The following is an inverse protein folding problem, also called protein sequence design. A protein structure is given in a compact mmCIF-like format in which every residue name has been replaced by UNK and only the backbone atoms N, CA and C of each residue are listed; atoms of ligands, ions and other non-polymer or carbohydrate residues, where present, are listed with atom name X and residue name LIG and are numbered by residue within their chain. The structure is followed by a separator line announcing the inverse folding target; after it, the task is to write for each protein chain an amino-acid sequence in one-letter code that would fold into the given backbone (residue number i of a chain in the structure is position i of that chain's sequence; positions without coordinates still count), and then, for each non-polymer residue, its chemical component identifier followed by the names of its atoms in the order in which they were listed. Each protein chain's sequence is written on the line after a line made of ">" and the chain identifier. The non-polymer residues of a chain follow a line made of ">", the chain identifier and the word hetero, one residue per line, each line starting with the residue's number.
data_IF_238457892761
#
_entry.id   IF_238457892761
#
_cell.length_a   1.000
_cell.length_b   1.000
_cell.length_c   1.000
_cell.angle_alpha   90.00
_cell.angle_beta   90.00
_cell.angle_gamma   90.00
#
_symmetry.space_group_name_H-M   'P 1'
#
loop_
_entity.id
_entity.type
_entity.pdbx_description
1 polymer ?
#
# COMPACT_ATOMS: atom_id res chain seq x y z
N UNK A 1 -8.04 -5.53 -16.33
CA UNK A 1 -7.80 -4.36 -15.36
C UNK A 1 -6.52 -4.23 -14.41
N UNK A 2 -6.68 -3.62 -13.60
CA UNK A 2 -6.33 -3.26 -11.91
C UNK A 2 -6.55 -4.07 -11.10
N UNK A 3 -5.48 -5.29 -10.70
CA UNK A 3 -6.35 -5.87 -9.15
C UNK A 3 -6.00 -5.31 -8.09
N UNK A 4 -7.14 -5.23 -7.39
CA UNK A 4 -6.80 -4.84 -5.80
C UNK A 4 -6.93 -6.14 -4.82
N UNK A 5 -6.76 -6.09 -3.36
CA UNK A 5 -7.08 -6.87 -2.07
C UNK A 5 -6.49 -5.56 -1.52
N UNK A 6 -7.92 -5.94 -0.76
CA UNK A 6 -8.61 -4.68 0.59
C UNK A 6 -8.51 -6.00 1.33
N UNK A 7 -7.65 -5.25 2.33
CA UNK A 7 -8.03 -5.62 4.18
C UNK A 7 -7.91 -4.69 5.18
N UNK A 8 -8.73 -4.59 6.22
CA UNK A 8 -8.88 -3.64 7.38
C UNK A 8 -10.29 -2.99 7.48
N UNK A 9 -10.43 -2.11 8.46
CA UNK A 9 -11.78 -1.02 8.93
C UNK A 9 -12.21 -0.56 7.94
N UNK A 10 -11.62 -0.29 6.74
CA UNK A 10 -11.87 0.29 5.47
C UNK A 10 -12.48 0.16 4.61
N UNK A 11 -12.68 -1.37 4.55
CA UNK A 11 -12.46 -2.27 3.31
C UNK A 11 -13.64 -2.43 2.47
N UNK A 12 -15.06 -2.30 3.05
CA UNK A 12 -16.19 -1.89 2.74
C UNK A 12 -16.50 -0.67 1.79
N UNK A 13 -15.68 0.57 2.11
CA UNK A 13 -15.70 1.57 1.73
C UNK A 13 -14.84 1.62 0.48
N UNK A 14 -14.01 1.47 0.61
CA UNK A 14 -12.77 1.19 -0.30
C UNK A 14 -12.83 -0.07 -1.62
N UNK A 15 -13.37 -0.98 -1.06
CA UNK A 15 -14.46 -1.94 -2.04
C UNK A 15 -14.98 -1.59 -3.06
N UNK A 16 -16.11 -0.76 -2.76
CA UNK A 16 -17.27 0.11 -3.35
C UNK A 16 -16.41 1.19 -4.45
N UNK A 17 -15.30 1.91 -3.28
CA UNK A 17 -15.14 2.68 -4.48
C UNK A 17 -13.80 2.30 -5.92
N UNK A 18 -13.22 1.50 -5.61
CA UNK A 18 -12.63 0.34 -6.32
C UNK A 18 -13.45 -0.02 -7.18
N UNK A 19 -14.59 -0.72 -7.27
CA UNK A 19 -15.21 -1.30 -8.11
C UNK A 19 -15.86 -0.36 -9.07
N UNK A 20 -16.31 0.58 -8.95
CA UNK A 20 -17.04 2.02 -9.27
C UNK A 20 -15.78 2.73 -10.17
N UNK A 21 -14.41 2.06 -10.01
CA UNK A 21 -13.37 2.86 -10.50
C UNK A 21 -12.85 1.82 -11.94
N UNK A 22 -13.58 0.57 -11.72
CA UNK A 22 -12.74 -0.42 -12.89
C UNK A 22 -11.94 -1.79 -12.31
N UNK A 23 -11.50 -0.99 -10.49
CA UNK A 23 -11.17 -2.31 -10.45
C UNK A 23 -11.65 -3.85 -10.16
N UNK A 24 -11.32 -4.83 -10.20
CA UNK A 24 -10.80 -6.19 -9.78
C UNK A 24 -10.91 -6.78 -8.75
N UNK A 25 -11.69 -7.00 -7.86
CA UNK A 25 -11.21 -7.59 -6.04
C UNK A 25 -10.74 -8.91 -6.21
N UNK A 26 -9.78 -9.06 -5.39
CA UNK A 26 -8.78 -10.06 -5.50
C UNK A 26 -8.72 -10.10 -4.05
N UNK A 27 -9.34 -12.14 -3.90
CA UNK A 27 -9.13 -12.42 -2.74
C UNK A 27 -10.31 -11.93 -1.25
N UNK A 28 -11.70 -11.51 -1.91
CA UNK A 28 -12.69 -10.61 -0.75
C UNK A 28 -12.80 -11.61 -0.08
N UNK A 29 -13.43 -10.84 1.05
CA UNK A 29 -13.22 -11.80 2.47
C UNK A 29 -15.45 -12.33 2.00
N UNK A 30 -15.65 -13.46 2.97
CA UNK A 30 -17.68 -13.61 2.55
C UNK A 30 -17.85 -12.96 2.76
N UNK A 31 -18.17 -11.74 3.81
CA UNK A 31 -18.84 -10.64 4.01
C UNK A 31 -18.45 -9.42 2.78
N UNK A 32 -17.83 -9.40 1.81
CA UNK A 32 -17.44 -8.43 0.90
C UNK A 32 -17.99 -8.72 -0.32
N UNK A 33 -18.01 -10.58 -0.68
CA UNK A 33 -18.86 -11.10 -1.83
C UNK A 33 -20.05 -11.07 -1.48
N UNK A 34 -21.01 -11.27 -0.35
CA UNK A 34 -22.50 -10.75 -0.57
C UNK A 34 -22.47 -9.58 -0.50
N UNK A 35 -22.00 -8.83 0.21
CA UNK A 35 -22.28 -6.99 -0.05
C UNK A 35 -22.36 -6.93 -1.19
N UNK A 36 -21.31 -7.11 -2.08
CA UNK A 36 -21.25 -6.83 -3.52
C UNK A 36 -21.38 -7.49 -4.59
N UNK A 37 -22.39 -9.05 -4.21
CA UNK A 37 -21.81 -9.66 -5.35
C UNK A 37 -21.01 -10.77 -5.92
N UNK A 38 -19.90 -10.68 -5.28
CA UNK A 38 -18.50 -11.00 -5.81
C UNK A 38 -17.97 -11.96 -6.06
N UNK A 39 -17.54 -12.60 -7.11
CA UNK A 39 -17.56 -14.15 -7.26
C UNK A 39 -16.12 -14.11 -6.31
N UNK A 40 -16.02 -15.66 -6.04
CA UNK A 40 -14.29 -15.82 -5.43
C UNK A 40 -13.49 -15.84 -6.44
N UNK A 41 -12.35 -15.14 -5.74
CA UNK A 41 -11.05 -14.70 -7.05
C UNK A 41 -10.27 -14.77 -6.15
N UNK A 42 -8.82 -15.98 -6.48
CA UNK A 42 -7.78 -16.34 -5.68
C UNK A 42 -6.52 -15.82 -6.92
N UNK A 43 -6.07 -14.94 -6.54
CA UNK A 43 -4.64 -13.98 -7.64
C UNK A 43 -3.76 -13.13 -6.99
N UNK A 44 -2.87 -12.49 -7.59
CA UNK A 44 -2.31 -12.03 -7.50
C UNK A 44 -2.33 -10.57 -7.87
N UNK A 45 -2.65 -9.73 -6.34
CA UNK A 45 -2.97 -8.71 -6.68
C UNK A 45 -1.97 -7.15 -6.72
N UNK A 46 -2.26 -6.54 -8.20
CA UNK A 46 -1.74 -4.96 -8.46
C UNK A 46 -1.38 -4.05 -7.50
N UNK A 47 -2.11 -3.88 -6.86
CA UNK A 47 -2.70 -3.59 -5.03
C UNK A 47 -2.75 -3.91 -3.81
N UNK A 48 -2.52 -3.74 -2.91
CA UNK A 48 -2.47 -4.34 -1.99
C UNK A 48 -2.75 -2.62 -0.76
N UNK A 49 -4.18 -2.66 -0.27
CA UNK A 49 -4.51 -1.24 1.02
C UNK A 49 -4.89 -2.38 2.39
N UNK A 50 -3.71 -1.73 3.06
CA UNK A 50 -4.92 -2.44 4.37
C UNK A 50 -4.84 -0.83 5.72
N UNK A 51 -5.38 -0.71 6.52
CA UNK A 51 -5.63 -0.33 7.40
C UNK A 51 -3.62 0.21 8.04
N UNK A 52 -3.97 1.46 8.25
CA UNK A 52 -2.36 2.04 9.24
C UNK A 52 -2.83 1.38 11.07
N UNK A 53 -1.56 0.98 11.12
CA UNK A 53 -1.37 0.46 12.84
C UNK A 53 -2.53 1.73 14.20
N UNK A 54 -2.31 3.31 13.28
CA UNK A 54 -3.39 3.90 14.01
C UNK A 54 -4.84 3.59 14.32
N UNK A 55 -4.91 3.40 12.53
CA UNK A 55 -6.54 3.59 12.08
C UNK A 55 -6.95 4.75 12.16
N UNK A 56 -5.81 5.46 11.43
CA UNK A 56 -6.05 6.99 10.97
C UNK A 56 -5.66 7.08 9.65
N UNK A 57 -6.22 5.91 8.64
CA UNK A 57 -5.79 6.23 6.68
C UNK A 57 -5.76 4.41 6.71
N UNK A 58 -4.72 4.81 5.61
CA UNK A 58 -4.94 3.27 4.70
C UNK A 58 -3.17 3.27 4.50
N UNK A 59 -2.38 2.27 4.39
CA UNK A 59 -1.28 1.72 3.31
C UNK A 59 -1.40 1.55 2.19
N UNK A 60 -0.88 1.61 1.27
CA UNK A 60 -1.33 1.01 -0.23
C UNK A 60 0.28 0.93 -0.35
N UNK A 61 -0.22 -0.53 -1.14
CA UNK A 61 1.47 -1.24 -1.46
C UNK A 61 1.21 -2.15 -3.49
N UNK A 62 1.76 -1.84 -4.34
CA UNK A 62 1.40 -2.27 -5.89
C UNK A 62 2.47 -1.82 -6.57
N UNK A 63 2.39 -2.24 -7.89
CA UNK A 63 2.68 -1.38 -8.66
C UNK A 63 2.85 -0.04 -9.25
N UNK A 64 3.71 0.43 -9.82
CA UNK A 64 3.34 2.32 -10.04
C UNK A 64 2.02 2.42 -10.48
N UNK A 65 1.75 1.69 -11.92
CA UNK A 65 0.59 2.07 -12.30
C UNK A 65 -0.11 1.67 -11.47
N UNK A 66 -0.87 0.62 -10.54
CA UNK A 66 -1.82 0.72 -9.31
C UNK A 66 -1.81 1.84 -8.50
N UNK A 67 -0.95 2.13 -7.94
CA UNK A 67 -0.56 3.31 -6.80
C UNK A 67 -0.87 4.41 -7.66
N UNK A 68 -0.56 5.35 -8.67
CA UNK A 68 -0.87 6.22 -9.02
C UNK A 68 -2.42 6.29 -9.71
N UNK A 69 -2.85 5.62 -10.42
CA UNK A 69 -4.16 5.00 -10.63
C UNK A 69 -5.28 5.10 -9.45
N UNK A 70 -4.42 4.82 -7.97
CA UNK A 70 -5.65 4.68 -6.51
C UNK A 70 -5.15 5.80 -5.76
N UNK A 71 -4.07 6.48 -6.40
CA UNK A 71 -4.04 8.14 -5.91
C UNK A 71 -4.92 9.15 -6.81
N UNK A 72 -4.91 9.05 -7.82
CA UNK A 72 -6.36 9.84 -8.35
C UNK A 72 -7.32 9.16 -8.17
N UNK A 73 -8.00 8.32 -7.94
CA UNK A 73 -9.38 7.92 -7.42
C UNK A 73 -9.69 8.69 -6.06
N UNK A 74 -8.45 8.37 -5.16
CA UNK A 74 -9.02 9.24 -3.84
C UNK A 74 -8.96 10.08 -3.35
N UNK A 75 -7.92 11.36 -4.70
CA UNK A 75 -7.69 12.77 -4.47
C UNK A 75 -9.25 13.14 -5.12
N UNK A 76 -9.97 12.31 -6.57
CA UNK A 76 -11.00 12.63 -7.15
C UNK A 76 -12.07 12.51 -6.25
N UNK A 77 -12.43 11.44 -5.04
CA UNK A 77 -13.63 10.84 -4.54
C UNK A 77 -13.26 11.39 -3.00
N UNK A 78 -11.99 11.94 -2.71
CA UNK A 78 -12.33 12.52 -1.25
C UNK A 78 -11.42 14.04 -1.41
N UNK A 79 -12.12 14.78 -1.15
CA UNK A 79 -11.56 16.27 -1.19
C UNK A 79 -10.33 16.36 -0.11
N UNK A 80 -10.38 15.89 0.99
CA UNK A 80 -9.56 15.60 2.16
C UNK A 80 -8.38 14.87 2.36
N UNK A 81 -8.30 14.04 1.42
CA UNK A 81 -7.46 13.14 1.22
C UNK A 81 -6.04 13.37 0.90
N UNK A 82 -4.98 13.10 2.08
CA UNK A 82 -3.24 13.20 2.48
C UNK A 82 -3.22 11.84 1.80
N UNK A 83 -2.22 12.23 0.54
CA UNK A 83 -1.44 10.95 0.31
C UNK A 83 0.48 11.42 0.55
N UNK A 84 1.20 10.75 1.44
CA UNK A 84 2.56 10.27 1.75
C UNK A 84 2.83 9.23 0.35
N UNK A 85 3.91 9.52 -0.15
CA UNK A 85 4.87 8.56 -0.80
C UNK A 85 5.95 8.39 -0.28
N UNK A 86 6.11 7.10 -0.02
CA UNK A 86 7.84 6.80 0.43
C UNK A 86 8.84 6.54 -0.85
N UNK A 87 9.97 7.35 -0.48
CA UNK A 87 10.73 7.25 -1.28
C UNK A 87 11.53 5.95 -1.43
N UNK A 88 11.26 5.34 -1.12
CA UNK A 88 11.54 3.57 -0.94
C UNK A 88 10.54 2.88 -1.08
N UNK A 89 10.62 1.85 -2.34
CA UNK A 89 10.04 0.55 -2.72
C UNK A 89 10.40 -0.62 -1.03
N UNK A 90 9.11 -1.17 -1.05
CA UNK A 90 9.30 -2.24 0.36
C UNK A 90 9.87 -3.26 -0.20
N UNK A 91 10.28 -4.17 0.40
CA UNK A 91 11.06 -5.04 -0.15
C UNK A 91 12.74 -5.06 -1.17
N UNK A 92 12.53 -3.65 -1.31
CA UNK A 92 13.44 -3.25 -2.27
C UNK A 92 15.19 -3.90 -1.86
N UNK A 93 16.19 -4.13 -3.08
CA UNK A 93 17.32 -4.03 -2.64
C UNK A 93 18.08 -2.71 -3.13
N UNK A 94 18.51 -2.19 -1.99
CA UNK A 94 19.80 -0.57 -2.34
C UNK A 94 20.90 -1.12 -1.80
N UNK A 95 21.85 -0.10 -3.07
CA UNK A 95 22.85 -0.67 -2.44
C UNK A 95 23.20 1.14 -1.77
N UNK A 96 24.08 1.44 -0.81
CA UNK A 96 24.59 2.27 -0.34
C UNK A 96 25.69 2.67 0.65
N UNK A 97 25.97 3.66 1.03
CA UNK A 97 26.99 3.51 1.75
C UNK A 97 26.64 4.51 3.25
N UNK A 98 27.86 3.80 4.48
CA UNK A 98 27.50 3.78 5.64
C UNK A 98 28.39 5.66 6.03
N UNK A 99 27.35 6.14 6.89
CA UNK A 99 27.76 7.95 7.14
C UNK A 99 27.87 7.78 8.32
N UNK A 100 27.29 7.31 8.99
CA UNK A 100 27.60 7.14 10.79
C UNK A 100 26.97 6.33 11.21
N UNK A 101 26.60 6.35 12.86
CA UNK A 101 26.67 5.17 13.87
C UNK A 101 25.36 6.17 14.50
N UNK A 102 24.08 5.22 14.84
CA UNK A 102 23.57 5.96 16.66
C UNK A 102 22.58 4.70 17.05
N UNK A 103 23.10 4.67 18.32
CA UNK A 103 22.34 4.05 19.08
C UNK A 103 22.20 2.02 18.47
N UNK A 104 23.48 1.56 17.75
CA UNK A 104 23.60 0.24 17.57
C UNK A 104 23.01 -0.02 16.66
N UNK A 105 23.01 1.08 15.38
CA UNK A 105 23.07 1.10 14.20
C UNK A 105 23.28 1.67 13.38
N UNK A 106 24.16 0.98 12.44
CA UNK A 106 24.85 1.93 10.75
C UNK A 106 23.87 2.38 10.18
N UNK A 107 23.97 4.19 9.85
CA UNK A 107 23.86 4.46 9.11
C UNK A 107 24.09 4.52 7.55
N UNK A 108 23.08 4.43 6.44
CA UNK A 108 23.54 4.05 5.54
C UNK A 108 22.64 4.73 4.51
N UNK A 109 23.45 5.88 3.76
CA UNK A 109 23.31 6.43 2.84
C UNK A 109 22.07 5.74 1.47
N UNK A 110 21.40 5.82 1.23
CA UNK A 110 20.43 4.83 -0.11
C UNK A 110 20.07 6.08 -1.30
N UNK A 111 20.32 6.75 -1.06
CA UNK A 111 20.41 8.42 -1.84
C UNK A 111 19.16 9.00 -1.81
N UNK A 112 17.70 8.21 -2.00
CA UNK A 112 16.56 8.98 -1.82
C UNK A 112 16.40 9.00 0.01
N UNK A 113 16.92 8.21 0.78
CA UNK A 113 16.63 8.09 2.08
C UNK A 113 17.69 7.87 3.12
N UNK A 114 17.82 7.70 4.31
CA UNK A 114 19.22 7.00 4.84
C UNK A 114 17.99 5.46 6.02
N UNK A 115 18.78 4.60 5.42
CA UNK A 115 18.44 3.20 5.87
C UNK A 115 19.11 3.23 7.51
N UNK A 116 18.59 2.33 8.17
CA UNK A 116 19.25 2.34 9.77
C UNK A 116 19.51 0.66 9.31
N UNK A 117 20.72 0.15 9.31
CA UNK A 117 21.17 -1.24 9.29
C UNK A 117 21.86 -1.72 10.97
N UNK A 118 20.95 -2.49 11.95
CA UNK A 118 22.06 -3.24 13.41
C UNK A 118 22.76 -3.78 12.95
N UNK A 119 23.98 -3.18 13.95
CA UNK A 119 25.57 -3.40 13.76
C UNK A 119 25.77 -4.73 14.30
N UNK A 120 25.14 -5.08 15.04
CA UNK A 120 25.20 -6.37 15.43
C UNK A 120 23.81 -7.39 14.85
N UNK A 121 23.86 -8.51 14.83
CA UNK A 121 22.83 -9.63 14.54
C UNK A 121 22.53 -10.54 16.06
#
# INVERSE_FOLDING_TARGET
>A
MLKAKVRGIYTTALTKLLIENGFEIIDPSKPIRERFGLAENTGFPNLKIKDRFDRQGVRAIGDRKAIDRFREIVHHSLEDAITRKWPVSLDGIYKGKITGETGGFLLVDIGDAVGKLPKYE
#
